data_IF_457852282882
#
_entry.id   IF_457852282882
#
_cell.length_a   1.000
_cell.length_b   1.000
_cell.length_c   1.000
_cell.angle_alpha   90.00
_cell.angle_beta   90.00
_cell.angle_gamma   90.00
#
_symmetry.space_group_name_H-M   'P 1'
#
loop_
_entity.id
_entity.type
_entity.pdbx_description
1 polymer ?
#
# COMPACT_ATOMS: atom_id res chain seq x y z
N UNK A 1 21.01 -51.89 -7.43
CA UNK A 1 20.16 -50.93 -8.87
C UNK A 1 19.16 -51.07 -8.96
N UNK A 2 18.56 -50.17 -8.52
CA UNK A 2 17.95 -48.84 -9.55
C UNK A 2 18.30 -47.61 -9.32
N UNK A 3 18.82 -46.69 -9.93
CA UNK A 3 19.09 -45.07 -9.41
C UNK A 3 17.43 -44.42 -9.78
N UNK A 4 17.08 -43.75 -9.42
CA UNK A 4 16.05 -42.99 -9.73
C UNK A 4 16.95 -41.18 -9.10
N UNK A 5 17.42 -40.84 -10.14
CA UNK A 5 17.67 -39.27 -9.79
C UNK A 5 16.06 -38.62 -10.59
N UNK A 6 15.62 -37.49 -9.56
CA UNK A 6 14.77 -37.04 -9.92
C UNK A 6 14.38 -35.95 -8.77
N UNK A 7 15.04 -35.02 -9.45
CA UNK A 7 15.08 -33.21 -9.26
C UNK A 7 14.74 -32.93 -7.73
N UNK A 8 15.47 -32.70 -6.97
CA UNK A 8 15.11 -31.64 -5.30
C UNK A 8 15.43 -30.50 -5.79
N UNK A 9 14.86 -29.55 -6.58
CA UNK A 9 14.94 -27.47 -6.44
C UNK A 9 14.77 -27.76 -5.44
N UNK A 10 16.02 -27.73 -4.74
CA UNK A 10 16.65 -26.52 -3.59
C UNK A 10 15.51 -25.59 -3.34
N UNK A 11 14.37 -25.93 -2.21
CA UNK A 11 13.70 -24.92 -1.66
C UNK A 11 14.15 -23.24 -1.97
N UNK A 12 15.30 -23.27 -1.71
CA UNK A 12 15.99 -21.52 -1.84
C UNK A 12 15.68 -21.30 -3.35
N UNK A 13 15.83 -21.82 -4.12
CA UNK A 13 15.69 -21.85 -5.74
C UNK A 13 14.68 -21.23 -6.27
N UNK A 14 13.57 -22.10 -5.42
CA UNK A 14 12.23 -21.71 -5.61
C UNK A 14 11.80 -20.07 -5.51
N UNK A 15 12.25 -19.92 -3.91
CA UNK A 15 11.71 -18.53 -3.17
C UNK A 15 12.60 -17.24 -3.78
N UNK A 16 13.91 -17.62 -4.12
CA UNK A 16 14.46 -16.46 -5.44
C UNK A 16 13.42 -15.82 -6.88
N UNK A 17 13.19 -16.98 -7.42
CA UNK A 17 12.32 -17.05 -8.54
C UNK A 17 11.08 -16.09 -8.01
N UNK A 18 10.51 -16.40 -7.36
CA UNK A 18 9.27 -15.86 -6.69
C UNK A 18 9.32 -14.66 -6.34
N UNK A 19 10.70 -13.87 -5.59
CA UNK A 19 10.89 -12.80 -5.48
C UNK A 19 11.67 -11.54 -6.75
N UNK A 20 11.71 -12.31 -7.75
CA UNK A 20 12.07 -11.44 -8.77
C UNK A 20 10.93 -11.23 -9.43
N UNK A 21 9.81 -11.59 -9.74
CA UNK A 21 8.50 -11.04 -10.27
C UNK A 21 7.23 -10.33 -9.48
N UNK A 22 8.23 -9.68 -8.29
CA UNK A 22 7.00 -8.77 -7.44
C UNK A 22 6.44 -7.77 -8.51
N UNK A 23 6.28 -7.12 -8.57
CA UNK A 23 4.81 -6.10 -9.40
C UNK A 23 5.61 -4.94 -8.26
N UNK A 24 5.85 -3.81 -8.87
CA UNK A 24 5.58 -2.18 -8.16
C UNK A 24 4.10 -2.32 -7.58
N UNK A 25 2.96 -2.79 -8.26
CA UNK A 25 1.84 -3.10 -7.85
C UNK A 25 1.34 -3.84 -6.64
N UNK A 26 2.09 -4.85 -6.75
CA UNK A 26 2.38 -6.05 -5.63
C UNK A 26 2.71 -5.47 -4.44
N UNK A 27 4.13 -4.20 -4.20
CA UNK A 27 4.27 -3.92 -3.12
C UNK A 27 3.47 -2.63 -2.63
N UNK A 28 2.96 -1.75 -3.40
CA UNK A 28 1.45 -1.05 -2.72
C UNK A 28 0.47 -1.60 -2.25
N UNK A 29 0.23 -2.79 -2.85
CA UNK A 29 -1.14 -3.19 -2.10
C UNK A 29 -0.57 -4.13 -0.49
N UNK A 30 0.93 -4.53 -0.35
CA UNK A 30 1.33 -5.30 0.01
C UNK A 30 1.99 -4.10 1.67
N UNK A 31 2.16 -2.84 1.32
CA UNK A 31 3.13 -2.00 1.99
C UNK A 31 2.61 -0.71 1.59
N UNK A 32 2.19 -0.12 0.86
CA UNK A 32 1.54 1.55 0.64
C UNK A 32 0.04 1.71 1.42
N UNK A 33 -0.94 0.75 1.11
CA UNK A 33 -2.17 0.45 1.36
C UNK A 33 -3.18 0.03 2.50
N UNK A 34 -1.90 -0.73 3.15
CA UNK A 34 -2.19 -0.93 4.92
C UNK A 34 -1.70 0.57 5.65
N UNK A 35 -0.41 0.90 5.25
CA UNK A 35 -0.24 2.12 6.13
C UNK A 35 -0.89 3.07 5.57
N UNK A 36 -2.07 3.49 4.00
CA UNK A 36 -2.45 4.64 3.79
C UNK A 36 -4.15 4.21 4.45
N UNK A 37 -4.39 3.33 4.94
CA UNK A 37 -5.58 2.70 5.74
C UNK A 37 -5.45 3.04 6.90
N UNK A 38 -4.13 3.00 7.55
CA UNK A 38 -4.07 3.11 8.74
C UNK A 38 -3.75 4.89 9.28
N UNK A 39 -3.88 5.56 8.08
CA UNK A 39 -3.16 7.13 8.06
C UNK A 39 -4.70 7.80 8.16
N UNK A 40 -5.62 7.00 7.31
CA UNK A 40 -7.24 7.72 7.25
C UNK A 40 -7.14 7.36 8.23
N UNK A 41 -7.70 6.14 9.40
CA UNK A 41 -8.32 5.93 10.56
C UNK A 41 -7.28 6.90 11.69
N UNK A 42 -6.60 6.89 11.43
CA UNK A 42 -5.70 7.77 13.08
C UNK A 42 -6.19 9.48 12.22
N UNK A 43 -6.73 9.84 11.17
CA UNK A 43 -7.10 10.87 11.36
C UNK A 43 -9.05 10.98 11.31
N UNK A 44 -9.63 9.89 11.20
CA UNK A 44 -10.83 9.65 11.44
C UNK A 44 -11.25 10.13 12.89
N UNK A 45 -10.45 9.09 13.42
CA UNK A 45 -10.15 9.59 14.88
C UNK A 45 -9.67 9.78 16.05
N UNK A 46 -8.35 11.20 15.45
CA UNK A 46 -8.08 12.12 16.29
C UNK A 46 -8.52 13.21 15.77
N UNK A 47 -8.75 13.88 14.13
CA UNK A 47 -9.36 14.78 13.92
C UNK A 47 -10.90 14.85 14.23
N UNK A 48 -11.71 13.47 13.75
CA UNK A 48 -13.04 14.21 13.11
C UNK A 48 -13.47 13.62 14.66
N UNK A 49 -12.72 12.71 15.56
CA UNK A 49 -13.48 12.10 16.91
C UNK A 49 -14.06 11.44 16.93
N UNK A 50 -13.98 10.20 15.85
CA UNK A 50 -14.76 8.84 15.96
C UNK A 50 -14.24 7.71 16.64
N UNK A 51 -15.48 7.01 16.84
CA UNK A 51 -14.68 5.72 17.94
C UNK A 51 -14.06 5.13 17.14
N UNK A 52 -13.49 4.29 17.33
CA UNK A 52 -12.60 2.63 16.90
C UNK A 52 -14.00 2.38 16.23
N UNK A 53 -15.20 1.80 16.95
CA UNK A 53 -16.41 1.60 16.06
C UNK A 53 -16.78 1.95 14.89
N UNK A 54 -16.86 3.31 15.08
CA UNK A 54 -17.86 4.43 14.40
C UNK A 54 -16.59 4.54 12.70
N UNK A 55 -15.34 4.24 13.15
CA UNK A 55 -14.13 4.12 12.39
C UNK A 55 -14.11 3.32 11.39
N UNK A 56 -14.56 1.73 11.66
CA UNK A 56 -14.43 -0.08 11.57
C UNK A 56 -15.65 0.33 10.64
N UNK A 57 -16.93 0.78 11.15
CA UNK A 57 -18.01 1.15 10.21
C UNK A 57 -17.60 1.82 8.84
N UNK A 58 -17.45 2.77 8.93
CA UNK A 58 -17.27 3.88 7.73
C UNK A 58 -16.11 3.20 6.77
N UNK A 59 -14.96 2.33 7.66
CA UNK A 59 -14.26 2.25 6.52
C UNK A 59 -14.19 0.58 5.75
N UNK A 60 -15.25 0.00 6.10
CA UNK A 60 -16.00 -0.79 5.84
C UNK A 60 -14.65 -2.40 6.58
N UNK A 61 -14.18 -2.50 8.02
CA UNK A 61 -13.78 -3.16 8.81
C UNK A 61 -14.22 -3.72 10.02
N UNK A 62 -13.18 -4.29 10.62
CA UNK A 62 -13.45 -4.88 12.02
C UNK A 62 -12.97 -3.74 13.08
N UNK A 63 -13.33 -3.49 14.36
CA UNK A 63 -12.47 -2.98 15.35
C UNK A 63 -11.03 -3.20 15.47
N UNK A 64 -11.32 -4.38 15.42
CA UNK A 64 -9.89 -5.04 16.24
C UNK A 64 -9.30 -4.92 14.42
N UNK A 65 -9.21 -4.44 13.62
CA UNK A 65 -8.07 -4.14 12.41
C UNK A 65 -7.89 -2.41 12.69
N UNK A 66 -9.10 -1.55 13.31
CA UNK A 66 -8.52 -0.28 13.92
C UNK A 66 -7.54 -0.10 14.90
N UNK A 67 -7.94 -0.84 16.07
CA UNK A 67 -6.96 -1.40 17.11
C UNK A 67 -5.45 -1.40 16.56
N UNK A 68 -5.92 -2.55 15.61
CA UNK A 68 -4.45 -2.56 14.95
C UNK A 68 -3.79 -1.47 14.35
N UNK A 69 -4.57 -0.87 13.64
CA UNK A 69 -3.86 0.46 12.71
C UNK A 69 -3.37 1.40 13.46
N UNK A 70 -3.49 1.58 14.81
CA UNK A 70 -3.81 2.87 15.85
C UNK A 70 -2.37 2.44 16.82
N UNK A 71 -2.16 0.51 17.39
CA UNK A 71 -1.20 0.90 18.03
C UNK A 71 -0.16 -0.58 17.66
N UNK A 72 -0.26 -0.78 16.32
CA UNK A 72 0.87 -2.00 15.61
C UNK A 72 1.74 -1.54 15.61
N UNK A 73 2.92 -1.77 15.93
CA UNK A 73 4.27 -1.54 15.76
C UNK A 73 5.06 -2.01 14.76
N UNK A 74 4.18 -3.01 13.88
CA UNK A 74 4.46 -3.76 12.82
C UNK A 74 4.30 -2.74 11.41
N UNK A 75 5.16 -2.14 10.87
CA UNK A 75 4.84 -1.44 9.95
C UNK A 75 5.24 0.15 10.15
N UNK A 76 5.13 0.46 11.14
CA UNK A 76 5.58 1.53 12.15
C UNK A 76 6.56 2.81 11.25
N UNK A 77 7.87 1.97 10.93
CA UNK A 77 9.01 2.87 10.07
C UNK A 77 7.99 3.37 8.42
N UNK A 78 7.26 2.46 8.21
CA UNK A 78 6.64 2.83 6.76
C UNK A 78 5.77 3.55 6.77
N UNK A 79 4.85 3.92 7.71
CA UNK A 79 3.76 4.63 7.67
C UNK A 79 4.25 5.79 8.09
N UNK A 80 5.24 6.05 8.80
CA UNK A 80 6.64 7.43 9.00
C UNK A 80 6.80 7.59 8.01
N UNK A 81 7.13 7.11 7.31
CA UNK A 81 8.01 6.87 5.75
C UNK A 81 6.97 7.94 5.01
N UNK A 82 5.59 6.80 4.65
CA UNK A 82 4.61 7.80 4.09
C UNK A 82 3.88 9.01 4.65
N UNK A 83 3.34 9.04 5.43
CA UNK A 83 3.04 10.32 6.50
C UNK A 83 3.83 11.33 6.07
N UNK A 84 5.33 11.57 6.00
CA UNK A 84 6.47 12.36 5.64
C UNK A 84 5.38 12.86 4.13
N UNK A 85 5.07 12.20 3.56
CA UNK A 85 5.44 12.57 2.30
C UNK A 85 3.92 13.53 1.70
N UNK A 86 4.27 14.60 1.27
CA UNK A 86 2.57 15.71 1.28
C UNK A 86 1.23 15.43 0.48
N UNK A 87 1.76 14.38 -0.71
CA UNK A 87 0.43 13.91 -1.31
C UNK A 87 -0.46 12.95 -0.95
N UNK A 88 0.75 12.27 -0.09
CA UNK A 88 -0.16 11.68 0.83
C UNK A 88 -1.48 11.45 1.99
N UNK A 89 -0.35 12.66 2.30
CA UNK A 89 -0.42 13.38 3.59
C UNK A 89 -2.40 13.91 3.15
N UNK A 90 -1.92 14.79 2.16
CA UNK A 90 -3.15 15.41 1.73
C UNK A 90 -3.85 14.64 0.98
N UNK A 91 -3.89 13.11 0.25
CA UNK A 91 -5.11 12.73 0.32
C UNK A 91 -6.05 11.68 1.52
N UNK A 92 -4.87 11.67 2.31
CA UNK A 92 -5.68 11.22 3.41
C UNK A 92 -6.65 11.85 3.63
N UNK A 93 -6.30 13.31 4.37
CA UNK A 93 -6.90 14.42 4.78
C UNK A 93 -8.28 14.74 4.07
N UNK A 94 -8.21 14.78 2.69
CA UNK A 94 -9.24 14.26 1.59
C UNK A 94 -10.08 13.57 1.85
N UNK A 95 -10.06 12.14 1.93
CA UNK A 95 -10.55 10.91 1.86
C UNK A 95 -11.27 11.15 3.61
N UNK A 96 -10.23 11.41 4.47
CA UNK A 96 -11.15 11.21 6.07
C UNK A 96 -11.93 12.55 5.97
N UNK A 97 -11.75 13.50 5.56
CA UNK A 97 -12.90 14.74 5.34
C UNK A 97 -13.61 14.12 4.57
N UNK A 98 -13.72 14.27 3.33
CA UNK A 98 -15.26 13.14 2.81
C UNK A 98 -15.59 12.07 3.54
N UNK A 99 -14.91 11.18 4.38
CA UNK A 99 -15.94 10.06 4.88
C UNK A 99 -16.77 10.71 6.02
N UNK A 100 -16.02 11.68 6.78
CA UNK A 100 -16.60 12.68 8.06
C UNK A 100 -17.47 13.20 7.54
N UNK A 101 -17.77 13.85 6.47
CA UNK A 101 -19.09 14.62 6.30
C UNK A 101 -20.22 13.97 5.30
N UNK A 102 -20.01 12.61 5.83
CA UNK A 102 -20.65 11.79 4.50
C UNK A 102 -20.71 12.12 3.11
N UNK A 103 -19.83 12.59 2.45
CA UNK A 103 -19.64 13.59 1.30
C UNK A 103 -19.08 12.30 0.72
N UNK A 104 -18.15 11.54 0.92
CA UNK A 104 -17.51 10.21 0.27
C UNK A 104 -18.39 8.98 0.32
N UNK A 105 -18.57 8.13 -0.72
CA UNK A 105 -19.13 6.87 -1.25
C UNK A 105 -17.49 5.83 -0.91
N UNK A 106 -17.70 4.48 -0.58
CA UNK A 106 -16.44 3.87 -0.18
C UNK A 106 -15.55 3.60 -2.15
N UNK A 107 -16.49 4.11 -2.84
CA UNK A 107 -15.90 4.26 -4.09
C UNK A 107 -15.42 5.63 -4.64
N UNK A 108 -15.80 6.52 -3.94
CA UNK A 108 -14.50 7.73 -4.00
C UNK A 108 -13.48 7.87 -3.58
N UNK A 109 -13.38 7.32 -2.00
CA UNK A 109 -12.26 7.21 -1.51
C UNK A 109 -11.41 5.81 -2.40
N UNK A 110 -11.97 4.89 -2.95
CA UNK A 110 -11.15 4.19 -3.38
C UNK A 110 -10.60 4.93 -4.85
N UNK A 111 -11.56 5.78 -5.60
CA UNK A 111 -10.87 6.70 -6.78
C UNK A 111 -9.89 7.73 -6.53
N UNK A 112 -9.93 7.76 -5.44
CA UNK A 112 -9.15 8.65 -5.05
C UNK A 112 -7.77 8.17 -4.38
N UNK A 113 -7.83 6.95 -3.60
CA UNK A 113 -6.46 6.17 -3.73
C UNK A 113 -5.76 5.81 -4.90
N UNK A 114 -6.67 5.28 -5.88
CA UNK A 114 -6.06 4.70 -7.43
C UNK A 114 -5.76 5.79 -8.11
N UNK A 115 -5.80 6.90 -7.65
CA UNK A 115 -5.35 8.46 -8.48
C UNK A 115 -3.69 8.81 -7.49
N UNK A 116 -3.82 9.05 -6.44
CA UNK A 116 -2.62 8.63 -5.49
C UNK A 116 -1.69 7.62 -5.86
N UNK A 117 -2.17 6.50 -6.16
CA UNK A 117 -1.05 4.97 -6.80
C UNK A 117 -0.85 5.79 -8.01
N UNK A 118 -1.72 6.52 -8.63
CA UNK A 118 -1.02 6.49 -10.34
C UNK A 118 0.53 7.83 -10.23
N UNK A 119 -0.04 8.97 -9.30
CA UNK A 119 1.03 9.79 -8.96
C UNK A 119 2.10 9.20 -8.98
N UNK A 120 2.10 8.40 -7.41
CA UNK A 120 3.49 7.75 -7.13
C UNK A 120 4.28 6.95 -7.57
N UNK A 121 3.34 6.57 -8.26
CA UNK A 121 4.30 5.89 -9.69
C UNK A 121 4.85 6.48 -10.61
N UNK A 122 4.38 8.32 -11.16
CA UNK A 122 4.94 8.48 -12.03
C UNK A 122 5.26 9.46 -11.52
N UNK A 123 5.84 9.56 -10.30
CA UNK A 123 7.12 10.34 -9.03
C UNK A 123 8.08 9.53 -8.94
N UNK A 124 8.28 8.20 -9.46
CA UNK A 124 9.52 7.38 -9.02
C UNK A 124 9.32 6.85 -7.68
N UNK A 125 8.23 7.08 -6.76
CA UNK A 125 8.32 6.73 -5.51
C UNK A 125 8.27 5.68 -5.32
N UNK A 126 6.63 5.21 -6.18
CA UNK A 126 7.03 3.69 -6.12
C UNK A 126 8.17 2.71 -6.46
N UNK A 127 8.68 3.38 -7.21
CA UNK A 127 10.25 2.52 -8.52
C UNK A 127 10.90 2.45 -7.14
N UNK A 128 11.59 3.81 -6.68
CA UNK A 128 12.41 3.80 -5.43
C UNK A 128 12.31 2.14 -4.24
N UNK A 129 10.67 2.87 -4.11
CA UNK A 129 10.28 1.67 -2.93
C UNK A 129 10.65 0.20 -3.43
N UNK A 130 10.10 -0.39 -4.99
CA UNK A 130 10.42 -1.29 -5.81
C UNK A 130 12.46 -1.82 -5.63
N UNK A 131 13.21 -0.85 -6.07
CA UNK A 131 14.16 -1.29 -6.24
C UNK A 131 14.71 -1.59 -4.50
N UNK A 132 13.99 -1.31 -3.35
CA UNK A 132 14.55 -1.96 -1.93
C UNK A 132 14.66 -3.63 -2.20
N UNK A 133 13.60 -3.56 -2.73
CA UNK A 133 12.86 -5.31 -2.60
C UNK A 133 13.57 -6.01 -3.58
N UNK A 134 14.18 -5.97 -4.67
CA UNK A 134 14.72 -6.46 -5.66
C UNK A 134 15.85 -5.51 -6.68
N UNK A 135 16.71 -6.62 -7.53
CA UNK A 135 17.35 -5.74 -8.99
C UNK A 135 16.66 -5.34 -9.67
N UNK A 136 16.27 -4.40 -10.13
CA UNK A 136 15.73 -3.83 -10.77
C UNK A 136 16.58 -3.33 -12.02
N UNK A 137 16.81 -3.54 -13.29
CA UNK A 137 18.24 -3.06 -14.37
C UNK A 137 17.60 -1.59 -14.52
N UNK A 138 18.61 -0.83 -14.52
CA UNK A 138 19.09 0.60 -14.84
C UNK A 138 18.20 1.16 -15.80
N UNK A 139 17.92 0.36 -17.21
CA UNK A 139 17.08 1.07 -18.40
C UNK A 139 15.79 0.53 -17.86
N UNK A 140 15.18 0.46 -16.20
CA UNK A 140 13.74 0.21 -16.66
C UNK A 140 12.80 0.97 -16.64
N UNK A 141 11.41 1.28 -17.31
CA UNK A 141 10.80 2.39 -17.47
C UNK A 141 9.37 2.33 -16.88
N UNK A 142 9.02 1.09 -17.05
CA UNK A 142 7.87 0.30 -16.91
C UNK A 142 6.74 1.31 -15.81
N UNK A 143 7.39 1.88 -14.58
CA UNK A 143 6.33 2.72 -14.14
C UNK A 143 6.32 4.45 -15.18
N UNK A 144 7.32 4.57 -16.32
CA UNK A 144 7.08 5.52 -16.51
C UNK A 144 6.45 5.76 -18.29
N UNK A 145 6.59 4.00 -18.78
CA UNK A 145 5.69 4.05 -19.68
C UNK A 145 4.12 3.67 -19.87
N UNK A 146 3.89 3.06 -18.99
CA UNK A 146 2.37 2.95 -18.09
C UNK A 146 1.85 4.44 -18.09
N UNK A 147 1.77 5.83 -19.20
CA UNK A 147 1.33 6.49 -19.16
C UNK A 147 1.24 7.08 -20.51
N UNK A 148 1.07 6.06 -21.04
CA UNK A 148 0.62 6.25 -23.11
C UNK A 148 -0.52 5.73 -23.24
N UNK A 149 -1.24 5.82 -22.07
CA UNK A 149 -2.63 4.98 -22.54
C UNK A 149 -3.66 6.27 -22.57
N UNK A 150 -3.73 7.15 -23.77
CA UNK A 150 -5.15 7.31 -24.07
C UNK A 150 -6.09 7.57 -24.87
#
# INVERSE_FOLDING_TARGET
>A
MWRKIGLFIRYNVVIKMWMQMRTPCELVVKLVLPAFRSLVAKTLIEKYHFSQVAAAQKLGTTQAAISHYLYSKRGDKRIKQLEAIPSIQSAVDEIAFGIATDNFSPFDAMLKFCRLCKDLKAQNLVCELHKDFLVVPESCDLCASAQKIT
#
